data_IF_073251268575
#
_entry.id   IF_073251268575
#
_cell.length_a   1.000
_cell.length_b   1.000
_cell.length_c   1.000
_cell.angle_alpha   90.00
_cell.angle_beta   90.00
_cell.angle_gamma   90.00
#
_symmetry.space_group_name_H-M   'P 1'
#
loop_
_entity.id
_entity.type
_entity.pdbx_description
1 polymer ?
#
# COMPACT_ATOMS: atom_id res chain seq x y z
N UNK A 1 8.33 -0.07 3.43
CA UNK A 1 7.73 -1.36 4.06
C UNK A 1 6.13 -1.23 3.99
N UNK A 2 5.47 -0.15 3.70
CA UNK A 2 4.29 -0.01 4.62
C UNK A 2 3.36 -0.55 3.06
N UNK A 3 4.05 0.10 1.90
CA UNK A 3 2.82 0.62 0.49
C UNK A 3 3.09 -1.12 0.53
N UNK A 4 4.19 -1.67 0.23
CA UNK A 4 3.65 -3.28 -0.22
C UNK A 4 2.52 -4.13 0.42
N UNK A 5 2.28 -3.81 1.77
CA UNK A 5 1.56 -4.63 2.56
C UNK A 5 -0.10 -4.11 2.40
N UNK A 6 0.12 -2.42 2.14
CA UNK A 6 -1.25 -2.23 1.74
C UNK A 6 -1.89 -2.24 0.34
N UNK A 7 -1.20 -3.01 -0.37
CA UNK A 7 -1.11 -2.99 -1.87
C UNK A 7 -1.99 -4.22 -2.16
N UNK A 8 -1.02 -4.93 -1.30
CA UNK A 8 -1.86 -6.83 -0.89
C UNK A 8 -3.19 -6.62 -0.31
N UNK A 9 -3.15 -5.42 0.63
CA UNK A 9 -4.43 -5.71 1.10
C UNK A 9 -5.56 -5.53 0.26
N UNK A 10 -5.52 -4.30 -0.63
CA UNK A 10 -6.49 -3.74 -1.39
C UNK A 10 -6.75 -5.01 -2.62
N UNK A 11 -5.48 -5.79 -3.07
CA UNK A 11 -5.79 -6.23 -4.30
C UNK A 11 -6.60 -7.41 -3.31
N UNK A 12 -6.36 -7.97 -1.90
CA UNK A 12 -6.95 -8.99 -1.58
C UNK A 12 -8.28 -8.85 -1.17
N UNK A 13 -8.85 -7.49 -0.47
CA UNK A 13 -10.32 -7.08 -0.34
C UNK A 13 -11.06 -6.98 -1.71
N UNK A 14 -10.56 -6.46 -2.78
CA UNK A 14 -11.06 -6.27 -4.28
C UNK A 14 -11.50 -7.78 -4.90
N UNK A 15 -10.58 -8.71 -4.61
CA UNK A 15 -10.79 -9.93 -5.01
C UNK A 15 -12.03 -10.48 -3.99
N UNK A 16 -12.36 -10.23 -2.79
CA UNK A 16 -13.25 -10.99 -1.85
C UNK A 16 -14.29 -9.73 -2.23
N UNK A 17 -14.14 -8.73 -2.59
CA UNK A 17 -16.03 -7.80 -3.05
C UNK A 17 -15.84 -8.74 -4.47
N UNK A 18 -15.20 -8.55 -5.58
CA UNK A 18 -15.87 -9.53 -6.57
C UNK A 18 -16.42 -10.54 -6.63
N UNK A 19 -15.73 -11.61 -5.39
CA UNK A 19 -16.18 -13.23 -5.44
C UNK A 19 -17.26 -13.50 -4.42
N UNK A 20 -17.27 -12.72 -3.40
CA UNK A 20 -18.59 -13.22 -2.51
C UNK A 20 -19.40 -12.21 -2.62
N UNK A 21 -20.90 -13.39 -2.42
CA UNK A 21 -22.12 -12.70 -2.43
C UNK A 21 -22.36 -11.92 -1.25
N UNK A 22 -21.78 -12.46 0.03
CA UNK A 22 -21.93 -11.78 1.09
C UNK A 22 -21.02 -10.22 1.60
N UNK A 23 -20.08 -10.13 0.24
CA UNK A 23 -19.09 -8.76 0.44
C UNK A 23 -19.98 -7.69 1.35
N UNK A 24 -21.10 -6.97 -0.06
CA UNK A 24 -21.72 -6.57 -0.28
C UNK A 24 -22.37 -6.33 1.58
N UNK A 25 -22.97 -7.14 2.45
CA UNK A 25 -23.33 -7.40 3.70
C UNK A 25 -22.37 -6.86 4.72
N UNK A 26 -21.15 -7.31 4.12
CA UNK A 26 -20.00 -7.11 5.76
C UNK A 26 -19.15 -5.88 4.75
N UNK A 27 -19.76 -4.18 3.65
CA UNK A 27 -19.17 -3.35 3.40
C UNK A 27 -17.94 -3.57 3.12
N UNK A 28 -17.54 -4.73 2.42
CA UNK A 28 -16.33 -5.11 2.31
C UNK A 28 -15.60 -4.23 1.42
N UNK A 29 -16.72 -3.42 0.46
CA UNK A 29 -16.31 -2.06 -0.67
C UNK A 29 -15.95 -0.64 0.29
N UNK A 30 -16.58 -0.72 1.54
CA UNK A 30 -15.84 0.58 2.23
C UNK A 30 -13.91 0.17 2.71
N UNK A 31 -13.58 -0.99 2.86
CA UNK A 31 -12.51 -1.68 2.76
C UNK A 31 -11.49 -1.21 1.98
N UNK A 32 -12.38 -1.57 0.43
CA UNK A 32 -11.80 -1.14 -0.68
C UNK A 32 -10.89 0.07 -0.72
N UNK A 33 -11.79 0.98 -0.79
CA UNK A 33 -11.53 2.57 -1.16
C UNK A 33 -10.92 2.76 0.21
N UNK A 34 -10.54 2.37 1.39
CA UNK A 34 -9.96 2.82 2.46
C UNK A 34 -8.35 2.12 2.08
N UNK A 35 -7.83 0.74 1.12
CA UNK A 35 -6.69 0.82 1.14
C UNK A 35 -6.59 0.75 0.28
N UNK A 36 -7.44 0.92 -1.03
CA UNK A 36 -6.56 2.30 -2.35
C UNK A 36 -6.60 3.31 -2.09
N UNK A 37 -6.90 3.84 -1.23
CA UNK A 37 -6.86 5.70 -0.33
C UNK A 37 -5.24 5.47 0.07
N UNK A 38 -4.96 4.06 0.94
CA UNK A 38 -3.90 4.10 1.55
C UNK A 38 -2.64 3.66 0.53
N UNK A 39 -2.92 3.23 -0.32
CA UNK A 39 -1.68 2.59 -1.27
C UNK A 39 -1.65 4.09 -2.35
N UNK A 40 -2.52 4.67 -2.49
CA UNK A 40 -2.08 5.77 -3.17
C UNK A 40 -1.25 6.99 -2.37
N UNK A 41 -1.79 7.18 -1.39
CA UNK A 41 -0.93 7.81 -0.89
C UNK A 41 0.62 7.51 -0.21
N UNK A 42 0.47 6.85 -0.27
CA UNK A 42 2.03 5.75 0.04
C UNK A 42 2.99 5.64 -0.89
N UNK A 43 2.27 5.41 -1.84
CA UNK A 43 2.39 5.74 -3.55
C UNK A 43 3.35 6.89 -4.24
N UNK A 44 2.63 8.29 -3.80
CA UNK A 44 3.12 9.37 -3.71
C UNK A 44 3.93 9.85 -2.99
N UNK A 45 4.15 9.54 -2.04
CA UNK A 45 5.38 9.36 -0.54
C UNK A 45 6.30 9.29 -1.34
N UNK A 46 6.53 7.90 -1.51
CA UNK A 46 7.71 6.65 -2.20
C UNK A 46 8.00 7.51 -4.09
N UNK A 47 6.93 8.13 -4.70
CA UNK A 47 7.41 8.49 -6.17
C UNK A 47 8.40 9.60 -5.69
N UNK A 48 8.05 10.51 -4.44
CA UNK A 48 8.62 12.05 -4.65
C UNK A 48 9.65 11.67 -4.19
N UNK A 49 10.27 10.59 -2.97
CA UNK A 49 11.26 10.74 -2.59
C UNK A 49 12.29 9.84 -3.03
N UNK A 50 11.47 8.78 -4.23
CA UNK A 50 12.34 8.76 -5.53
C UNK A 50 12.75 9.33 -6.63
N UNK A 51 12.12 10.56 -7.12
CA UNK A 51 12.78 11.37 -7.50
C UNK A 51 13.58 12.44 -6.98
N UNK A 52 14.11 12.39 -5.56
CA UNK A 52 14.96 13.19 -5.22
C UNK A 52 16.18 12.30 -4.63
N UNK A 53 15.99 11.37 -4.23
CA UNK A 53 16.83 10.50 -4.17
C UNK A 53 17.71 9.26 -4.79
N UNK A 54 16.53 9.60 -6.01
CA UNK A 54 17.06 8.11 -7.12
C UNK A 54 17.13 6.99 -6.58
N UNK A 55 18.57 6.48 -6.74
CA UNK A 55 18.61 5.22 -6.52
C UNK A 55 18.90 4.45 -4.82
N UNK A 56 19.60 5.55 -4.68
CA UNK A 56 19.19 5.36 -3.39
C UNK A 56 18.79 5.57 -1.93
N UNK A 57 17.01 5.51 -2.37
CA UNK A 57 16.16 4.75 -2.03
C UNK A 57 15.78 3.83 -1.40
N UNK A 58 16.58 2.97 -2.08
CA UNK A 58 16.68 1.53 -2.33
C UNK A 58 17.91 1.39 -1.01
N UNK A 59 18.59 2.34 -0.68
CA UNK A 59 19.86 2.00 -0.02
C UNK A 59 19.15 1.95 1.85
N UNK A 60 19.90 1.41 2.69
CA UNK A 60 19.41 1.46 3.91
C UNK A 60 20.15 2.74 4.22
N UNK A 61 19.36 3.39 5.04
CA UNK A 61 20.72 4.71 5.54
C UNK A 61 22.03 3.98 6.39
N UNK A 62 22.96 4.79 6.17
CA UNK A 62 24.00 4.37 6.78
C UNK A 62 24.25 4.04 8.54
N UNK A 63 22.95 5.37 8.97
CA UNK A 63 22.83 5.19 10.36
C UNK A 63 21.93 4.17 11.01
N UNK A 64 20.90 3.51 10.44
CA UNK A 64 20.30 2.11 10.46
C UNK A 64 20.92 0.98 10.37
N UNK A 65 21.81 1.12 9.78
CA UNK A 65 22.97 -0.37 9.47
C UNK A 65 23.80 -0.19 11.22
N UNK A 66 24.31 0.68 11.48
CA UNK A 66 25.19 0.40 12.69
C UNK A 66 24.78 0.31 14.03
N UNK A 67 23.24 0.01 14.14
CA UNK A 67 22.46 -0.31 14.95
C UNK A 67 22.05 -1.68 15.05
#
# INVERSE_FOLDING_TARGET
>A
MTLLITLIAAVTVTLIWYTNEKARKLKTGLLCYMFWGASLMWLVDAAVEYIEDGADYFLPSSGDMLN
#
